data_IF_029817059320
#
_entry.id   IF_029817059320
#
_cell.length_a   1.000
_cell.length_b   1.000
_cell.length_c   1.000
_cell.angle_alpha   90.00
_cell.angle_beta   90.00
_cell.angle_gamma   90.00
#
_symmetry.space_group_name_H-M   'P 1'
#
loop_
_entity.id
_entity.type
_entity.pdbx_description
1 polymer ?
#
# COMPACT_ATOMS: atom_id res chain seq x y z
N UNK A 1 12.70 -21.60 1.33
CA UNK A 1 11.43 -21.00 1.70
C UNK A 1 11.68 -19.72 1.17
N UNK A 2 12.06 -18.50 1.74
CA UNK A 2 12.12 -16.92 1.56
C UNK A 2 11.99 -16.33 -0.06
N UNK A 3 12.64 -17.19 -0.99
CA UNK A 3 12.30 -17.14 -2.48
C UNK A 3 10.96 -16.83 -2.86
N UNK A 4 10.44 -18.55 -2.30
CA UNK A 4 9.10 -18.52 -2.31
C UNK A 4 8.19 -17.70 -2.46
N UNK A 5 8.09 -17.36 -0.69
CA UNK A 5 7.26 -16.13 -0.35
C UNK A 5 6.84 -14.86 -1.16
N UNK A 6 8.74 -14.81 -1.75
CA UNK A 6 8.33 -13.57 -2.34
C UNK A 6 8.03 -13.55 -4.18
N UNK A 7 8.31 -14.65 -4.53
CA UNK A 7 8.02 -15.08 -5.84
C UNK A 7 6.15 -15.45 -5.88
N UNK A 8 5.56 -15.64 -4.95
CA UNK A 8 4.44 -16.02 -4.82
C UNK A 8 3.45 -14.62 -4.61
N UNK A 9 4.07 -13.45 -3.86
CA UNK A 9 3.82 -12.05 -3.50
C UNK A 9 3.63 -11.41 -4.67
N UNK A 10 4.83 -11.45 -5.66
CA UNK A 10 5.06 -10.83 -7.17
C UNK A 10 4.02 -11.42 -8.12
N UNK A 11 3.66 -12.82 -7.82
CA UNK A 11 2.60 -13.30 -8.74
C UNK A 11 1.25 -13.04 -8.05
N UNK A 12 1.23 -12.82 -6.94
CA UNK A 12 -0.13 -12.34 -6.64
C UNK A 12 -0.63 -10.85 -6.30
N UNK A 13 0.35 -10.61 -6.43
CA UNK A 13 0.37 -8.74 -7.04
C UNK A 13 0.72 -8.60 -8.95
N UNK A 14 0.75 -9.37 -9.41
CA UNK A 14 0.90 -9.87 -10.61
C UNK A 14 -0.63 -10.53 -11.40
N UNK A 15 -0.95 -11.29 -10.24
CA UNK A 15 -2.30 -12.15 -10.57
C UNK A 15 -3.66 -10.76 -10.15
N UNK A 16 -3.24 -10.70 -9.35
CA UNK A 16 -4.59 -9.43 -8.41
C UNK A 16 -4.60 -8.60 -9.64
N UNK A 17 -3.39 -7.43 -10.20
CA UNK A 17 -3.72 -6.72 -11.02
C UNK A 17 -3.86 -7.78 -12.63
N UNK A 18 -3.42 -8.88 -12.76
CA UNK A 18 -4.34 -9.54 -13.88
C UNK A 18 -6.09 -10.23 -13.83
N UNK A 19 -6.42 -9.96 -12.36
CA UNK A 19 -7.43 -10.61 -12.19
C UNK A 19 -8.35 -9.36 -11.96
N UNK A 20 -7.59 -7.79 -11.95
CA UNK A 20 -8.23 -7.02 -12.37
C UNK A 20 -8.56 -6.41 -13.70
N UNK A 21 -7.56 -7.05 -14.49
CA UNK A 21 -7.99 -7.00 -15.88
C UNK A 21 -8.39 -7.92 -16.47
N UNK A 22 -9.52 -8.45 -16.32
CA UNK A 22 -10.78 -9.16 -17.01
C UNK A 22 -10.88 -8.53 -18.38
N UNK A 23 -10.46 -7.32 -19.00
CA UNK A 23 -11.79 -6.77 -19.73
C UNK A 23 -10.18 -5.83 -21.17
N UNK A 24 -10.19 -7.47 -22.04
CA UNK A 24 -9.93 -7.08 -23.53
C UNK A 24 -10.96 -6.51 -23.86
N UNK A 25 -11.89 -5.52 -24.29
CA UNK A 25 -12.75 -5.06 -25.39
C UNK A 25 -13.66 -3.45 -25.14
N UNK A 26 -13.50 -3.16 -25.90
CA UNK A 26 -14.25 -1.83 -25.21
C UNK A 26 -13.79 -0.59 -25.02
N UNK A 27 -12.63 -0.21 -25.67
CA UNK A 27 -11.98 1.38 -25.59
C UNK A 27 -12.01 1.86 -26.71
N UNK A 28 -13.25 2.71 -27.51
CA UNK A 28 -13.52 3.88 -28.09
C UNK A 28 -15.06 4.38 -27.46
N UNK A 29 -13.89 5.27 -26.87
CA UNK A 29 -14.84 6.76 -26.31
C UNK A 29 -13.90 7.23 -25.55
N UNK A 30 -13.60 8.33 -25.85
CA UNK A 30 -13.06 9.46 -24.39
C UNK A 30 -14.26 9.84 -23.66
N UNK A 31 -14.40 9.13 -22.58
CA UNK A 31 -15.38 10.08 -21.70
C UNK A 31 -14.61 11.17 -20.97
N UNK A 32 -15.08 12.45 -21.50
CA UNK A 32 -14.41 13.47 -20.71
C UNK A 32 -15.18 14.16 -19.04
N UNK A 33 -14.79 13.57 -18.17
CA UNK A 33 -15.23 14.04 -17.00
C UNK A 33 -15.25 15.75 -16.16
N UNK A 34 -15.85 16.26 -16.89
CA UNK A 34 -16.10 17.65 -16.72
C UNK A 34 -16.26 18.21 -14.95
N UNK A 35 -15.28 18.39 -14.16
CA UNK A 35 -15.73 19.33 -13.01
C UNK A 35 -15.35 18.01 -11.49
N UNK A 36 -14.28 17.08 -11.86
CA UNK A 36 -13.51 16.49 -10.96
C UNK A 36 -12.53 16.55 -10.63
N UNK A 37 -12.11 17.54 -9.57
CA UNK A 37 -11.54 18.36 -8.67
C UNK A 37 -11.11 17.88 -7.34
N UNK A 38 -10.32 16.10 -7.52
CA UNK A 38 -9.75 15.49 -6.54
C UNK A 38 -8.67 16.88 -5.90
N UNK A 39 -8.85 16.67 -4.66
CA UNK A 39 -7.59 17.10 -4.02
C UNK A 39 -6.27 15.94 -3.93
N UNK A 40 -5.66 15.99 -5.15
CA UNK A 40 -4.55 15.04 -5.21
C UNK A 40 -3.08 16.08 -4.79
N UNK A 41 -3.00 15.26 -3.74
CA UNK A 41 -1.44 16.00 -3.54
C UNK A 41 -0.63 16.68 -4.60
N UNK A 42 0.19 17.80 -4.66
CA UNK A 42 0.66 18.05 -5.42
C UNK A 42 1.69 17.61 -6.05
N UNK A 43 2.68 17.03 -5.58
CA UNK A 43 3.59 15.54 -6.23
C UNK A 43 3.05 14.14 -6.86
N UNK A 44 1.49 14.27 -6.15
CA UNK A 44 1.07 13.10 -6.85
C UNK A 44 0.23 13.63 -8.35
N UNK A 45 0.10 14.66 -8.11
CA UNK A 45 -0.81 14.96 -9.42
C UNK A 45 0.30 15.31 -10.76
N UNK A 46 1.68 15.59 -10.50
CA UNK A 46 3.23 16.07 -11.12
C UNK A 46 2.98 14.27 -11.77
N UNK A 47 2.89 13.24 -10.56
CA UNK A 47 3.73 12.08 -11.06
C UNK A 47 2.23 11.32 -11.89
N UNK A 48 1.39 11.81 -12.19
CA UNK A 48 0.24 10.99 -12.78
C UNK A 48 -0.15 11.99 -14.13
N UNK A 49 0.73 12.99 -14.01
CA UNK A 49 0.64 14.30 -15.35
C UNK A 49 1.73 13.63 -15.99
N UNK A 50 3.05 13.01 -15.54
CA UNK A 50 3.77 12.65 -15.92
C UNK A 50 3.69 11.48 -16.11
N UNK A 51 2.83 10.92 -15.80
CA UNK A 51 2.26 9.63 -16.60
C UNK A 51 1.02 9.05 -17.85
N UNK A 52 0.77 10.72 -17.76
CA UNK A 52 -0.56 10.61 -18.88
C UNK A 52 -1.74 10.54 -18.41
N UNK A 53 -1.75 10.74 -16.76
CA UNK A 53 -3.18 10.22 -16.03
C UNK A 53 -3.73 11.39 -15.62
N UNK A 54 -4.26 12.13 -16.47
CA UNK A 54 -5.45 13.14 -15.70
C UNK A 54 -6.68 12.33 -15.62
N UNK A 55 -7.74 13.49 -14.84
CA UNK A 55 -8.65 13.18 -14.54
C UNK A 55 -9.96 13.66 -14.79
N UNK A 56 -8.91 14.14 -16.29
CA UNK A 56 -10.18 14.57 -17.51
C UNK A 56 -10.04 14.14 -18.59
N UNK A 57 -9.03 13.13 -18.82
CA UNK A 57 -9.16 12.30 -20.14
C UNK A 57 -8.12 11.20 -19.63
N UNK A 58 -8.58 9.72 -19.71
CA UNK A 58 -8.23 8.81 -19.97
C UNK A 58 -8.08 8.69 -20.97
N UNK A 59 -7.15 8.88 -22.21
CA UNK A 59 -6.44 8.22 -23.33
C UNK A 59 -6.63 6.75 -23.15
N UNK A 60 -6.47 5.98 -24.16
CA UNK A 60 -7.08 4.63 -24.35
C UNK A 60 -5.23 4.63 -24.62
N UNK A 61 -4.25 5.40 -25.11
CA UNK A 61 -3.17 5.16 -25.39
C UNK A 61 -2.53 5.37 -24.35
N UNK A 62 -2.96 6.36 -23.15
CA UNK A 62 -2.32 6.29 -21.75
C UNK A 62 -2.54 5.01 -20.90
N UNK A 63 -2.96 4.60 -20.99
CA UNK A 63 -3.72 3.15 -20.73
C UNK A 63 -2.51 1.70 -21.04
N UNK A 64 -1.93 2.15 -22.00
CA UNK A 64 -0.88 1.31 -22.82
C UNK A 64 0.35 0.68 -21.57
N UNK A 65 -0.41 -0.37 -21.00
CA UNK A 65 0.51 -1.27 -20.21
C UNK A 65 1.95 -1.27 -20.15
N UNK A 66 2.82 -0.76 -21.59
CA UNK A 66 3.99 -0.19 -21.74
C UNK A 66 4.78 1.17 -20.83
N UNK A 67 3.48 1.94 -21.53
CA UNK A 67 3.73 3.66 -20.94
C UNK A 67 3.59 3.26 -19.08
N UNK A 68 2.78 2.60 -18.64
CA UNK A 68 2.53 2.35 -16.92
C UNK A 68 3.78 2.05 -16.49
N UNK A 69 4.08 0.68 -17.29
CA UNK A 69 5.18 -0.48 -16.78
C UNK A 69 7.03 0.58 -16.80
N UNK A 70 6.62 1.56 -18.16
CA UNK A 70 7.90 2.61 -18.05
C UNK A 70 8.33 3.29 -17.24
N UNK A 71 7.08 4.21 -16.29
CA UNK A 71 7.17 5.12 -15.60
C UNK A 71 7.39 4.70 -14.53
N UNK A 72 6.58 2.94 -14.09
CA UNK A 72 6.84 2.13 -12.95
C UNK A 72 8.65 2.03 -13.14
N UNK A 73 8.65 1.78 -14.08
CA UNK A 73 10.50 1.09 -13.88
C UNK A 73 11.36 2.70 -13.37
N UNK A 74 10.93 4.04 -14.14
CA UNK A 74 11.83 4.97 -13.76
C UNK A 74 11.50 4.99 -12.21
N UNK A 75 10.47 5.09 -11.49
CA UNK A 75 10.43 5.20 -10.13
C UNK A 75 10.71 4.38 -9.53
N UNK A 76 11.12 3.24 -9.56
CA UNK A 76 11.45 1.82 -9.09
C UNK A 76 12.69 1.90 -8.61
N UNK A 77 13.52 2.60 -10.04
CA UNK A 77 15.04 2.77 -10.21
C UNK A 77 15.56 3.90 -8.64
N UNK A 78 14.57 4.32 -8.90
CA UNK A 78 14.19 5.76 -7.99
C UNK A 78 14.97 5.16 -6.41
N UNK A 79 13.45 4.50 -6.71
CA UNK A 79 13.30 3.70 -5.44
C UNK A 79 14.62 2.92 -4.61
N UNK A 80 15.25 1.89 -5.38
CA UNK A 80 16.52 1.12 -5.02
C UNK A 80 17.89 1.67 -4.46
N UNK A 81 17.91 3.23 -5.41
CA UNK A 81 19.23 3.80 -5.40
C UNK A 81 19.64 3.87 -3.30
N UNK A 82 18.22 4.50 -2.94
CA UNK A 82 18.83 4.91 -1.72
C UNK A 82 19.09 3.74 -0.75
N UNK A 83 18.53 2.61 -0.55
CA UNK A 83 18.91 1.12 0.11
C UNK A 83 20.34 0.80 -0.26
N UNK A 84 20.72 0.83 -2.19
CA UNK A 84 21.69 0.07 -2.00
C UNK A 84 22.76 0.63 -1.52
N UNK A 85 22.50 2.50 -1.65
CA UNK A 85 23.84 3.08 -0.92
C UNK A 85 23.84 2.74 0.65
N UNK A 86 22.98 2.58 1.67
CA UNK A 86 22.74 2.21 2.93
C UNK A 86 23.27 1.08 3.03
N UNK A 87 23.29 0.07 1.99
CA UNK A 87 23.95 -1.56 1.93
C UNK A 87 25.61 -1.33 1.95
N UNK A 88 26.09 -0.33 0.63
CA UNK A 88 27.27 -0.36 1.24
C UNK A 88 27.87 0.37 1.99
N UNK A 89 27.18 1.17 2.71
CA UNK A 89 27.97 1.89 3.61
C UNK A 89 27.59 1.08 5.33
N UNK A 90 26.69 0.46 5.47
CA UNK A 90 26.62 -0.42 6.29
C UNK A 90 27.67 -1.73 6.29
N UNK A 91 27.74 -2.06 5.18
CA UNK A 91 29.13 -3.48 4.80
C UNK A 91 30.90 -2.88 4.72
N UNK A 92 30.56 -1.48 4.42
CA UNK A 92 31.70 -0.87 4.53
C UNK A 92 32.09 -0.54 6.17
N UNK A 93 31.40 -0.30 7.02
CA UNK A 93 31.88 0.32 8.24
C UNK A 93 31.46 -1.50 8.82
N UNK A 94 30.97 -2.07 8.49
CA UNK A 94 31.24 -3.13 9.77
C UNK A 94 32.37 -4.19 9.36
N UNK A 95 32.67 -4.00 8.02
CA UNK A 95 34.54 -4.35 7.37
C UNK A 95 35.91 -3.74 8.40
N UNK A 96 35.25 -2.07 8.28
CA UNK A 96 36.16 -1.40 9.30
C UNK A 96 36.12 -1.73 10.65
N UNK A 97 34.61 -2.62 11.15
CA UNK A 97 34.86 -2.49 12.82
C UNK A 97 35.65 -4.11 12.67
N UNK A 98 35.45 -5.09 11.29
CA UNK A 98 35.51 -6.16 11.62
C UNK A 98 37.44 -6.19 11.78
N UNK A 99 38.06 -5.20 11.13
CA UNK A 99 39.72 -4.94 11.28
C UNK A 99 40.05 -4.54 12.31
N UNK A 100 39.30 -3.47 12.79
CA UNK A 100 39.65 -2.56 14.01
C UNK A 100 39.56 -4.00 15.25
N UNK A 101 38.88 -4.48 15.16
CA UNK A 101 38.56 -5.60 16.15
C UNK A 101 39.80 -6.71 16.06
N UNK A 102 40.33 -7.34 14.93
CA UNK A 102 41.39 -7.66 14.74
C UNK A 102 42.64 -7.19 15.79
N UNK A 103 42.71 -6.11 14.82
CA UNK A 103 43.85 -5.08 15.85
C UNK A 103 44.03 -4.97 17.23
N UNK A 104 42.45 -4.86 17.37
CA UNK A 104 42.63 -5.00 19.11
C UNK A 104 42.88 -5.91 20.09
N UNK A 105 42.62 -7.11 19.25
CA UNK A 105 42.90 -8.26 19.88
C UNK A 105 44.53 -8.08 20.22
N UNK A 106 44.92 -8.03 19.40
CA UNK A 106 46.79 -8.09 19.74
C UNK A 106 46.83 -6.92 20.40
N UNK A 107 45.91 -6.12 21.23
CA UNK A 107 46.32 -5.07 21.78
C UNK A 107 46.14 -4.98 23.51
N UNK A 108 46.01 -4.47 24.39
CA UNK A 108 45.66 -4.37 25.92
C UNK A 108 44.15 -4.10 25.99
N UNK A 109 43.46 -4.98 27.06
CA UNK A 109 41.91 -5.31 27.16
C UNK A 109 41.12 -4.17 26.94
N UNK A 110 41.15 -3.01 27.54
CA UNK A 110 40.71 -2.02 27.98
C UNK A 110 40.65 -1.20 25.85
N UNK A 111 41.77 -1.85 25.35
CA UNK A 111 41.34 -1.29 23.79
C UNK A 111 40.06 -1.60 22.78
N UNK A 112 39.96 -2.94 23.09
CA UNK A 112 39.15 -3.60 22.76
C UNK A 112 38.02 -3.18 22.31
N UNK A 113 37.41 -3.17 24.11
CA UNK A 113 36.39 -2.51 24.76
C UNK A 113 35.76 -1.31 23.86
N UNK A 114 36.81 -0.27 23.74
CA UNK A 114 36.43 1.03 23.32
C UNK A 114 36.27 0.88 21.63
N UNK A 115 37.45 0.52 21.09
CA UNK A 115 36.62 0.17 19.52
C UNK A 115 35.13 -0.74 19.40
N UNK A 116 35.39 -1.54 19.91
CA UNK A 116 33.83 -2.16 19.91
C UNK A 116 32.68 -1.31 20.10
N UNK A 117 33.02 -0.29 21.24
CA UNK A 117 31.47 0.21 21.30
C UNK A 117 31.59 1.74 20.23
N UNK A 118 32.69 2.34 19.87
CA UNK A 118 32.46 3.32 18.77
C UNK A 118 32.29 2.45 17.69
N UNK A 119 32.57 0.88 16.90
CA UNK A 119 32.69 0.29 16.25
C UNK A 119 30.61 0.48 16.10
N UNK A 120 30.32 -0.11 17.32
CA UNK A 120 28.70 -0.45 17.23
C UNK A 120 28.00 0.96 17.24
N UNK A 121 28.39 2.33 18.03
CA UNK A 121 27.69 3.75 17.85
C UNK A 121 28.09 3.92 16.09
N UNK A 122 28.69 3.78 15.57
CA UNK A 122 28.80 4.13 14.13
C UNK A 122 27.94 3.64 13.49
N UNK A 123 27.59 2.20 13.54
CA UNK A 123 26.53 1.26 12.71
C UNK A 123 25.16 1.47 13.55
N UNK A 124 25.08 1.56 14.55
CA UNK A 124 23.76 2.17 14.78
C UNK A 124 23.42 3.21 14.81
N UNK A 125 23.96 4.40 14.59
CA UNK A 125 23.29 5.58 14.32
C UNK A 125 22.76 5.56 12.37
N UNK A 126 23.92 4.70 11.86
CA UNK A 126 23.31 4.71 10.27
C UNK A 126 22.22 3.89 10.23
N UNK A 127 22.34 2.69 10.99
CA UNK A 127 20.84 1.63 10.60
C UNK A 127 19.95 2.40 11.68
N UNK A 128 19.48 3.38 12.67
CA UNK A 128 18.45 3.42 13.25
C UNK A 128 17.91 4.77 12.51
N UNK A 129 19.00 5.77 11.82
CA UNK A 129 18.66 6.80 10.97
C UNK A 129 17.76 6.55 9.41
N UNK A 130 18.22 5.75 9.22
CA UNK A 130 17.95 4.80 8.01
C UNK A 130 16.82 4.06 8.04
N UNK A 131 16.37 3.63 8.98
CA UNK A 131 14.94 2.75 9.39
C UNK A 131 14.21 3.44 9.99
N UNK A 132 14.29 4.59 10.76
CA UNK A 132 13.57 6.16 11.26
C UNK A 132 12.97 6.74 9.73
N UNK A 133 13.79 7.25 8.92
CA UNK A 133 13.62 7.37 7.77
C UNK A 133 12.74 6.66 7.23
N UNK A 134 13.14 5.52 6.76
CA UNK A 134 11.89 5.08 6.34
C UNK A 134 10.59 4.50 6.59
N UNK A 135 10.69 4.54 8.20
CA UNK A 135 9.47 5.28 8.68
C UNK A 135 8.40 5.76 8.66
N UNK A 136 9.17 7.30 8.35
CA UNK A 136 8.66 8.37 8.09
C UNK A 136 8.37 8.41 6.70
N UNK A 137 9.03 7.89 5.89
CA UNK A 137 8.52 7.73 4.49
C UNK A 137 7.21 7.04 4.04
N UNK A 138 7.34 6.26 4.72
CA UNK A 138 6.04 5.19 4.71
C UNK A 138 4.79 5.80 5.28
N UNK A 139 5.28 6.59 6.76
CA UNK A 139 4.16 6.79 7.15
C UNK A 139 2.99 8.08 6.23
N UNK A 140 4.01 9.07 5.59
CA UNK A 140 3.83 10.04 4.53
C UNK A 140 2.99 9.46 3.22
N UNK A 141 2.89 8.27 2.89
CA UNK A 141 2.69 7.28 2.15
C UNK A 141 1.09 7.05 2.26
N UNK A 142 1.30 6.46 3.40
CA UNK A 142 -0.29 6.02 4.11
C UNK A 142 -0.83 7.11 3.87
N UNK A 143 -0.68 8.53 4.49
CA UNK A 143 -1.56 9.74 5.13
C UNK A 143 -1.65 10.45 3.82
N UNK A 144 -0.70 10.10 2.26
CA UNK A 144 -1.11 10.82 0.99
C UNK A 144 -2.24 9.39 0.81
N UNK A 145 -2.28 8.18 0.72
CA UNK A 145 -3.00 7.33 0.37
C UNK A 145 -4.46 7.49 1.09
N UNK A 146 -4.68 7.94 2.57
CA UNK A 146 -5.56 8.26 3.18
C UNK A 146 -6.38 9.60 2.77
N UNK A 147 -5.65 10.39 2.26
CA UNK A 147 -6.59 11.57 1.61
C UNK A 147 -6.90 11.33 0.48
N UNK A 148 -6.21 10.17 -0.68
CA UNK A 148 -6.78 9.91 -1.46
C UNK A 148 -7.80 9.43 -1.55
N UNK A 149 -8.11 8.30 -0.31
CA UNK A 149 -9.25 7.69 -0.67
C UNK A 149 -10.22 8.81 0.17
N UNK A 150 -10.07 9.49 0.79
CA UNK A 150 -10.43 10.30 1.46
C UNK A 150 -11.87 10.95 0.27
N UNK A 151 -11.09 11.86 -0.97
CA UNK A 151 -11.80 12.41 -1.55
C UNK A 151 -12.10 11.38 -2.90
N UNK A 152 -11.61 10.37 -3.14
CA UNK A 152 -11.76 9.66 -4.33
C UNK A 152 -13.28 8.89 -3.67
N UNK A 153 -13.09 8.06 -2.63
CA UNK A 153 -14.55 7.27 -2.44
C UNK A 153 -15.90 8.25 -2.33
N UNK A 154 -15.89 9.24 -1.56
CA UNK A 154 -17.25 9.77 -1.87
C UNK A 154 -17.79 10.22 -3.48
N UNK A 155 -17.00 10.72 -3.93
CA UNK A 155 -16.98 10.90 -5.37
C UNK A 155 -17.73 9.61 -6.47
N UNK A 156 -17.04 8.40 -6.13
CA UNK A 156 -17.46 7.25 -6.57
C UNK A 156 -18.41 6.71 -5.97
N UNK A 157 -19.08 6.97 -5.27
CA UNK A 157 -20.19 6.84 -3.93
C UNK A 157 -21.50 7.75 -4.85
N UNK A 158 -20.75 8.83 -5.30
CA UNK A 158 -21.89 9.75 -6.16
C UNK A 158 -22.15 9.14 -7.15
N UNK A 159 -21.15 8.36 -8.18
CA UNK A 159 -21.63 7.59 -9.53
C UNK A 159 -22.26 6.72 -9.05
N UNK A 160 -22.06 5.84 -8.44
CA UNK A 160 -22.50 4.76 -7.68
C UNK A 160 -24.46 5.37 -7.47
N UNK A 161 -24.15 5.95 -7.06
CA UNK A 161 -26.35 6.75 -6.46
C UNK A 161 -26.45 7.04 -7.85
N UNK A 162 -25.66 8.04 -8.65
CA UNK A 162 -26.90 7.99 -10.16
C UNK A 162 -26.58 6.59 -11.10
N UNK A 163 -25.86 5.47 -10.54
CA UNK A 163 -26.63 4.56 -11.26
C UNK A 163 -27.85 4.02 -10.74
N UNK A 164 -28.30 4.62 -10.03
CA UNK A 164 -29.38 3.45 -9.08
C UNK A 164 -28.85 2.99 -7.91
N UNK A 165 -28.04 3.04 -7.63
CA UNK A 165 -27.37 1.96 -6.34
C UNK A 165 -26.98 2.73 -5.05
N UNK A 166 -27.98 3.65 -4.54
CA UNK A 166 -28.18 4.33 -3.87
C UNK A 166 -27.83 3.69 -2.62
N UNK A 167 -28.26 2.53 -1.98
CA UNK A 167 -27.74 2.40 -0.47
C UNK A 167 -26.94 1.64 -0.54
N UNK A 168 -26.08 1.06 -1.85
CA UNK A 168 -24.39 0.20 -2.04
C UNK A 168 -23.97 1.22 -1.84
N UNK A 169 -24.35 2.65 -2.47
CA UNK A 169 -23.28 3.95 -2.32
C UNK A 169 -22.36 4.37 -0.82
N UNK A 170 -24.34 4.83 -0.46
CA UNK A 170 -23.74 5.39 1.08
C UNK A 170 -23.41 4.09 2.32
N UNK A 171 -23.76 2.87 2.38
CA UNK A 171 -22.77 1.95 3.15
C UNK A 171 -21.25 1.78 3.18
N UNK A 172 -21.16 1.59 1.39
CA UNK A 172 -19.55 1.78 1.02
C UNK A 172 -18.88 2.95 1.54
N UNK A 173 -19.24 4.22 0.95
CA UNK A 173 -18.67 5.18 1.27
C UNK A 173 -18.54 5.21 2.80
N UNK A 174 -19.49 4.93 4.22
CA UNK A 174 -19.45 5.03 5.28
C UNK A 174 -18.47 4.12 5.90
N UNK A 175 -18.37 2.36 5.14
CA UNK A 175 -17.35 1.54 5.65
C UNK A 175 -15.91 2.16 5.39
N UNK A 176 -16.10 2.09 4.02
CA UNK A 176 -14.60 2.38 3.43
C UNK A 176 -14.12 4.03 4.23
N UNK A 177 -14.65 4.30 3.92
CA UNK A 177 -14.00 6.05 5.05
C UNK A 177 -13.52 5.67 6.62
N UNK A 178 -14.56 5.10 6.59
CA UNK A 178 -14.32 4.80 8.09
C UNK A 178 -13.27 3.72 8.24
N UNK A 179 -13.00 2.51 7.76
CA UNK A 179 -11.79 1.53 7.47
C UNK A 179 -10.83 2.31 8.03
N UNK A 180 -10.66 3.13 6.27
CA UNK A 180 -9.33 4.72 6.09
C UNK A 180 -8.84 4.60 7.08
N UNK A 181 -9.94 5.73 7.72
CA UNK A 181 -9.59 6.47 9.00
C UNK A 181 -9.01 5.73 10.14
N UNK A 182 -10.00 4.51 10.54
CA UNK A 182 -9.17 3.72 11.66
C UNK A 182 -8.15 3.17 11.28
N UNK A 183 -7.93 2.83 10.29
CA UNK A 183 -6.63 1.80 9.97
C UNK A 183 -5.39 3.22 9.94
N UNK A 184 -5.51 4.25 9.36
CA UNK A 184 -4.82 5.23 9.82
C UNK A 184 -4.42 5.88 10.99
N UNK A 185 -5.35 6.19 11.61
CA UNK A 185 -5.10 5.75 13.41
C UNK A 185 -4.18 4.76 13.92
N UNK A 186 -4.53 3.53 13.62
CA UNK A 186 -3.79 2.71 13.91
C UNK A 186 -2.49 2.53 13.76
N UNK A 187 -2.44 3.03 12.42
CA UNK A 187 -0.81 3.37 11.76
C UNK A 187 0.03 4.53 12.39
N UNK A 188 -0.34 5.26 12.50
CA UNK A 188 0.40 6.67 13.13
C UNK A 188 0.10 6.70 14.69
N UNK A 189 -1.06 6.11 15.35
CA UNK A 189 -0.78 6.36 16.93
C UNK A 189 -0.38 5.27 17.67
N UNK A 190 -0.34 3.66 17.10
CA UNK A 190 0.02 2.84 17.53
C UNK A 190 1.60 1.92 16.88
N UNK A 191 1.06 1.39 15.45
CA UNK A 191 2.54 1.05 14.84
C UNK A 191 3.56 1.57 14.78
N UNK A 192 2.90 3.01 14.45
CA UNK A 192 4.93 3.73 14.11
C UNK A 192 5.40 3.91 15.41
N UNK A 193 4.83 3.86 16.56
CA UNK A 193 5.26 4.56 17.86
C UNK A 193 6.05 3.23 18.32
N UNK A 194 5.27 2.33 18.17
CA UNK A 194 5.71 0.93 18.63
C UNK A 194 7.11 0.32 17.73
N UNK A 195 7.20 0.48 16.29
CA UNK A 195 8.64 0.54 15.87
C UNK A 195 9.67 1.56 15.84
N UNK A 196 9.15 2.69 16.00
CA UNK A 196 10.02 3.31 16.86
C UNK A 196 10.93 2.79 18.47
N UNK A 197 9.86 2.32 19.15
CA UNK A 197 10.43 2.05 20.23
C UNK A 197 11.54 0.79 20.53
N UNK A 198 10.77 -0.07 18.89
CA UNK A 198 11.79 -1.24 19.14
C UNK A 198 13.26 -0.77 18.52
N UNK A 199 13.22 0.31 17.69
CA UNK A 199 14.21 0.80 17.12
C UNK A 199 15.23 1.28 18.43
N UNK A 200 14.59 2.13 19.68
CA UNK A 200 15.34 3.12 20.37
C UNK A 200 15.79 1.64 21.45
N UNK A 201 15.30 0.58 21.84
CA UNK A 201 15.47 -0.21 22.45
C UNK A 201 16.61 -1.19 22.21
N UNK A 202 16.62 -1.65 20.71
CA UNK A 202 17.58 -1.96 19.89
C UNK A 202 18.91 -1.33 20.05
N UNK A 203 19.09 0.09 19.76
CA UNK A 203 19.68 0.78 20.15
C UNK A 203 20.48 1.00 21.61
N UNK A 204 19.68 0.64 22.73
CA UNK A 204 20.51 0.54 23.81
C UNK A 204 20.64 -0.94 24.13
N UNK A 205 20.58 -1.57 23.69
CA UNK A 205 20.61 -2.95 23.65
C UNK A 205 22.02 -3.65 22.99
N UNK A 206 22.32 -3.05 22.31
CA UNK A 206 23.73 -2.90 20.99
C UNK A 206 24.63 -2.62 21.77
N UNK A 207 24.48 -1.52 22.31
CA UNK A 207 25.34 -1.04 23.26
C UNK A 207 25.75 -1.44 24.51
N UNK A 208 24.41 -2.05 25.23
CA UNK A 208 24.82 -2.71 26.90
C UNK A 208 25.40 -4.37 26.31
N UNK A 209 25.23 -5.15 25.32
CA UNK A 209 25.84 -6.15 25.42
C UNK A 209 25.11 -7.35 25.20
N UNK A 210 24.36 -7.38 26.29
CA UNK A 210 23.60 -8.21 27.17
C UNK A 210 22.42 -8.59 27.22
N UNK A 211 21.59 -8.19 25.71
CA UNK A 211 19.90 -7.99 26.13
C UNK A 211 19.67 -9.03 24.70
N UNK A 212 19.31 -9.73 24.45
CA UNK A 212 18.91 -10.65 23.61
C UNK A 212 17.66 -10.30 22.78
N UNK A 213 17.74 -8.32 22.34
CA UNK A 213 16.36 -8.09 21.54
C UNK A 213 16.25 -8.57 20.71
N UNK A 214 16.42 -9.11 19.82
CA UNK A 214 15.95 -9.78 18.21
C UNK A 214 14.76 -10.47 19.01
N UNK A 215 15.00 -11.33 19.65
CA UNK A 215 13.59 -12.23 20.27
C UNK A 215 12.53 -11.30 20.44
N UNK A 216 12.76 -10.02 20.97
CA UNK A 216 11.61 -8.98 21.32
C UNK A 216 10.80 -8.45 20.34
N UNK A 217 12.15 -8.14 19.65
CA UNK A 217 11.34 -7.23 18.09
C UNK A 217 10.84 -8.49 17.26
N UNK A 218 11.28 -9.57 17.12
CA UNK A 218 10.36 -10.92 16.41
C UNK A 218 9.03 -11.18 16.77
N UNK A 219 9.30 -10.95 18.51
CA UNK A 219 7.82 -11.50 19.02
C UNK A 219 6.61 -10.03 18.61
N UNK A 220 7.25 -9.05 18.76
CA UNK A 220 6.23 -7.82 18.43
C UNK A 220 6.04 -7.56 16.87
N UNK A 221 7.08 -7.74 15.79
CA UNK A 221 7.01 -8.35 14.59
C UNK A 221 5.67 -9.29 14.24
N UNK A 222 5.80 -10.45 14.88
CA UNK A 222 4.74 -11.77 14.46
C UNK A 222 3.46 -10.85 15.03
N UNK A 223 3.26 -10.50 16.52
CA UNK A 223 1.98 -9.98 16.76
C UNK A 223 1.31 -9.03 15.89
N UNK A 224 2.19 -7.88 15.38
CA UNK A 224 1.53 -6.78 14.45
C UNK A 224 0.78 -7.01 13.29
N UNK A 225 1.88 -7.97 12.52
CA UNK A 225 1.06 -8.50 11.34
C UNK A 225 0.26 -9.29 11.42
N UNK A 226 0.11 -10.41 12.90
CA UNK A 226 -1.33 -11.08 12.54
C UNK A 226 -2.28 -9.86 12.97
N UNK A 227 -2.09 -8.98 13.82
CA UNK A 227 -3.28 -8.30 14.07
C UNK A 227 -3.81 -7.48 13.08
N UNK A 228 -2.74 -6.70 12.00
CA UNK A 228 -3.05 -6.51 10.60
C UNK A 228 -4.02 -7.06 9.85
N UNK A 229 -3.53 -8.27 9.80
CA UNK A 229 -4.31 -9.63 9.40
C UNK A 229 -5.74 -9.77 9.61
N UNK A 230 -5.58 -9.77 10.88
CA UNK A 230 -7.08 -9.82 11.51
C UNK A 230 -7.97 -8.78 11.29
N UNK A 231 -7.35 -7.43 11.18
CA UNK A 231 -7.99 -6.32 11.28
C UNK A 231 -9.02 -6.33 9.42
N UNK A 232 -7.82 -6.44 8.47
CA UNK A 232 -8.11 -6.72 7.30
C UNK A 232 -9.29 -8.30 7.07
N UNK A 233 -9.09 -9.21 7.79
CA UNK A 233 -10.39 -10.18 7.41
C UNK A 233 -11.55 -9.49 7.69
N UNK A 234 -11.57 -8.99 8.79
CA UNK A 234 -12.43 -8.15 9.92
C UNK A 234 -13.54 -6.84 9.05
N UNK A 235 -12.47 -6.30 8.24
CA UNK A 235 -12.98 -5.04 7.18
C UNK A 235 -13.41 -5.83 5.91
N UNK A 236 -13.06 -7.10 5.42
CA UNK A 236 -13.42 -7.62 4.20
C UNK A 236 -14.64 -8.18 4.64
N UNK A 237 -14.76 -8.77 5.85
CA UNK A 237 -15.94 -9.66 6.23
C UNK A 237 -17.18 -8.52 6.29
N UNK A 238 -16.47 -7.15 6.59
CA UNK A 238 -17.76 -6.24 6.85
C UNK A 238 -18.18 -5.68 5.28
N UNK A 239 -17.03 -5.63 4.79
CA UNK A 239 -17.70 -4.97 3.07
C UNK A 239 -18.30 -5.86 2.40
N UNK A 240 -18.15 -7.39 2.50
CA UNK A 240 -19.07 -8.86 2.26
C UNK A 240 -20.04 -9.11 2.78
N UNK A 241 -20.61 -8.64 4.25
CA UNK A 241 -22.17 -8.31 4.50
C UNK A 241 -22.93 -7.44 4.30
N UNK A 242 -22.23 -6.38 4.43
CA UNK A 242 -22.94 -5.18 3.63
C UNK A 242 -23.65 -5.34 2.32
N UNK A 243 -22.56 -5.91 1.05
CA UNK A 243 -22.69 -6.38 -0.32
C UNK A 243 -23.65 -7.00 -0.70
N UNK A 244 -23.95 -8.22 0.93
CA UNK A 244 -25.07 -9.21 0.58
C UNK A 244 -26.90 -8.44 1.11
N UNK A 245 -26.86 -7.31 1.60
CA UNK A 245 -27.95 -7.12 2.30
C UNK A 245 -28.02 -5.45 1.21
N UNK A 246 -26.60 -4.71 0.75
CA UNK A 246 -27.43 -3.41 -0.11
C UNK A 246 -27.71 -3.96 -1.72
N UNK A 247 -27.16 -4.63 -2.42
CA UNK A 247 -27.21 -5.30 -3.69
C UNK A 247 -28.39 -5.67 -4.12
N UNK A 248 -29.27 -7.06 -3.04
CA UNK A 248 -30.67 -7.02 -3.50
C UNK A 248 -31.32 -5.96 -3.34
N UNK A 249 -31.42 -4.93 -2.22
CA UNK A 249 -32.41 -3.87 -2.14
C UNK A 249 -32.52 -2.99 -3.20
N UNK A 250 -31.21 -2.71 -3.38
CA UNK A 250 -30.96 -1.74 -5.18
C UNK A 250 -31.64 -1.81 -6.26
N UNK A 251 -31.37 -3.32 -6.61
CA UNK A 251 -32.02 -4.44 -7.61
C UNK A 251 -33.14 -4.79 -7.68
N UNK A 252 -33.76 -4.29 -6.41
CA UNK A 252 -34.93 -4.50 -6.65
C UNK A 252 -36.54 -2.94 -6.38
N UNK A 253 -35.28 -1.95 -6.30
CA UNK A 253 -35.61 -0.51 -6.41
C UNK A 253 -35.35 -0.14 -8.31
N UNK A 254 -34.59 -0.42 -8.45
CA UNK A 254 -34.37 -0.15 -10.11
C UNK A 254 -35.24 -0.73 -10.72
N UNK A 255 -35.42 -2.50 -10.53
CA UNK A 255 -37.08 -2.98 -11.57
C UNK A 255 -37.98 -2.97 -11.19
N UNK A 256 -38.24 -1.95 -9.20
CA UNK A 256 -39.88 -1.20 -9.59
C UNK A 256 -39.13 -0.01 -10.16
N UNK A 257 -38.64 1.07 -10.36
CA UNK A 257 -38.67 1.84 -11.23
C UNK A 257 -38.96 1.72 -12.79
N UNK A 258 -38.78 0.77 -12.75
CA UNK A 258 -38.34 0.59 -14.66
C UNK A 258 -40.10 -0.16 -14.50
N UNK A 259 -40.73 -1.04 -14.09
CA UNK A 259 -41.86 -1.24 -13.67
C UNK A 259 -42.79 -0.14 -13.94
N UNK A 260 -42.92 0.66 -13.13
CA UNK A 260 -43.66 2.03 -12.36
C UNK A 260 -43.61 2.41 -13.72
N UNK A 261 -42.48 3.02 -14.60
CA UNK A 261 -42.63 4.00 -15.80
C UNK A 261 -42.81 3.09 -17.15
N UNK A 262 -43.01 1.63 -16.84
CA UNK A 262 -43.13 0.98 -18.47
C UNK A 262 -45.02 0.88 -18.55
N UNK A 263 -45.15 0.66 -17.17
CA UNK A 263 -46.77 0.21 -17.38
C UNK A 263 -47.35 1.70 -16.69
N UNK A 264 -47.01 2.72 -15.81
CA UNK A 264 -47.94 3.82 -15.42
C UNK A 264 -47.86 4.72 -16.39
N UNK A 265 -47.06 4.68 -17.72
CA UNK A 265 -47.03 5.62 -18.93
C UNK A 265 -47.51 5.45 -20.06
N UNK A 266 -48.98 5.35 -20.55
CA UNK A 266 -49.97 4.62 -21.66
C UNK A 266 -48.44 5.36 -23.07
N UNK A 267 -48.78 4.26 -23.88
CA UNK A 267 -48.12 4.22 -25.50
C UNK A 267 -46.55 4.35 -25.18
N UNK A 268 -45.76 5.03 -24.37
CA UNK A 268 -44.29 5.91 -24.47
C UNK A 268 -44.10 5.26 -22.76
N UNK A 269 -44.39 4.77 -22.41
CA UNK A 269 -43.92 4.01 -21.01
C UNK A 269 -42.45 2.97 -21.73
N UNK A 270 -42.66 2.19 -22.56
CA UNK A 270 -41.49 1.16 -23.00
C UNK A 270 -40.18 1.56 -23.72
N UNK A 271 -40.44 2.82 -24.69
CA UNK A 271 -39.25 3.93 -24.51
C UNK A 271 -38.78 4.64 -23.77
N UNK A 272 -39.53 4.64 -22.57
CA UNK A 272 -38.81 5.53 -21.88
C UNK A 272 -37.75 4.82 -20.67
N UNK A 273 -38.35 3.38 -20.68
CA UNK A 273 -37.84 2.63 -20.05
C UNK A 273 -36.93 1.98 -20.52
N UNK A 274 -36.40 1.73 -22.08
CA UNK A 274 -35.53 1.38 -22.69
C UNK A 274 -34.45 2.65 -22.98
N UNK A 275 -34.81 3.58 -22.65
CA UNK A 275 -33.89 4.71 -22.74
C UNK A 275 -33.17 4.71 -21.45
N UNK A 276 -34.23 4.22 -20.23
CA UNK A 276 -32.99 4.27 -18.64
C UNK A 276 -32.39 3.47 -18.99
N UNK A 277 -32.46 2.04 -19.46
CA UNK A 277 -31.48 1.11 -19.56
C UNK A 277 -30.59 1.68 -20.57
N UNK A 278 -30.67 2.27 -21.35
CA UNK A 278 -29.28 3.37 -21.84
C UNK A 278 -28.44 3.65 -21.27
N UNK A 279 -29.27 4.79 -20.49
CA UNK A 279 -28.36 5.39 -19.76
C UNK A 279 -27.83 5.29 -18.51
N UNK A 280 -28.38 3.79 -17.67
CA UNK A 280 -28.00 2.90 -16.82
C UNK A 280 -26.42 2.37 -17.54
N UNK A 281 -26.47 2.17 -18.50
CA UNK A 281 -25.74 1.51 -19.64
C UNK A 281 -24.23 2.64 -19.73
N UNK A 282 -24.58 3.44 -20.10
CA UNK A 282 -23.84 4.41 -20.30
C UNK A 282 -22.93 4.47 -18.73
N UNK A 283 -23.54 5.12 -17.75
CA UNK A 283 -23.20 5.39 -16.32
C UNK A 283 -22.30 3.88 -15.96
N UNK A 284 -22.48 3.02 -16.49
CA UNK A 284 -21.78 1.94 -16.42
C UNK A 284 -20.42 1.89 -16.61
N UNK A 285 -20.08 2.22 -17.69
CA UNK A 285 -18.95 2.80 -18.51
C UNK A 285 -18.47 3.43 -17.75
N UNK A 286 -18.77 4.94 -17.14
CA UNK A 286 -17.67 6.08 -16.50
C UNK A 286 -17.61 5.01 -15.21
N UNK A 287 -18.34 4.37 -14.53
CA UNK A 287 -18.03 4.06 -13.15
C UNK A 287 -17.09 2.40 -13.14
N UNK A 288 -17.17 2.23 -14.49
CA UNK A 288 -15.61 1.13 -14.49
C UNK A 288 -14.58 1.77 -14.90
N UNK A 289 -15.02 2.60 -15.55
CA UNK A 289 -12.90 3.33 -15.80
C UNK A 289 -13.03 4.39 -14.78
N UNK A 290 -13.55 4.84 -13.75
CA UNK A 290 -13.31 5.56 -12.71
C UNK A 290 -13.24 4.65 -12.05
N UNK A 291 -13.15 3.78 -11.48
CA UNK A 291 -12.75 2.36 -10.61
C UNK A 291 -11.54 2.23 -11.07
N UNK A 292 -10.91 1.71 -12.30
CA UNK A 292 -9.84 1.41 -13.02
C UNK A 292 -9.25 2.87 -12.51
N UNK A 293 -9.20 3.69 -13.07
CA UNK A 293 -8.12 5.22 -12.26
C UNK A 293 -7.98 5.04 -11.45
N UNK A 294 -8.87 4.79 -10.01
CA UNK A 294 -8.35 4.78 -8.69
C UNK A 294 -7.70 3.33 -7.88
N UNK A 295 -7.79 2.46 -9.05
CA UNK A 295 -6.85 1.15 -8.60
C UNK A 295 -5.53 1.73 -9.33
N UNK A 296 -5.25 2.33 -10.12
CA UNK A 296 -3.72 2.46 -10.58
C UNK A 296 -3.54 3.88 -9.52
N UNK A 297 -3.91 4.92 -9.57
CA UNK A 297 -3.79 6.00 -8.89
C UNK A 297 -3.31 5.40 -7.36
N UNK A 298 -4.18 4.57 -6.90
CA UNK A 298 -3.36 3.94 -5.58
C UNK A 298 -2.57 3.27 -5.48
N UNK A 299 -2.09 2.47 -6.51
CA UNK A 299 -1.06 1.24 -6.77
C UNK A 299 0.42 2.25 -7.05
N UNK A 300 0.32 3.64 -8.32
CA UNK A 300 1.09 4.31 -8.55
C UNK A 300 1.93 5.23 -7.12
N UNK A 301 0.88 5.27 -6.52
CA UNK A 301 1.01 6.11 -5.06
C UNK A 301 1.81 5.28 -3.67
N UNK A 302 1.41 4.10 -3.85
CA UNK A 302 1.80 3.41 -2.53
C UNK A 302 3.14 1.98 -3.55
N UNK A 303 2.80 1.64 -4.27
CA UNK A 303 4.16 0.30 -5.18
C UNK A 303 5.27 0.72 -4.44
N UNK A 304 5.43 2.42 -4.86
CA UNK A 304 7.01 2.70 -4.83
C UNK A 304 7.85 2.43 -3.31
N UNK A 305 6.91 3.03 -2.43
CA UNK A 305 7.00 3.46 -0.88
C UNK A 305 7.77 1.78 -0.43
N UNK A 306 6.25 0.73 -0.80
CA UNK A 306 7.04 -0.81 -0.49
C UNK A 306 7.37 -1.61 -1.27
N UNK A 307 8.32 -1.07 -1.94
CA UNK A 307 9.56 -1.86 -2.62
C UNK A 307 10.82 -0.66 -2.22
N UNK A 308 10.67 0.61 -2.29
CA UNK A 308 11.95 1.07 -1.23
C UNK A 308 11.65 0.39 0.11
N UNK A 309 10.64 0.04 0.61
CA UNK A 309 10.96 -0.06 2.17
C UNK A 309 11.54 -2.19 2.02
N UNK A 310 10.85 -2.87 1.14
CA UNK A 310 11.58 -4.04 0.12
C UNK A 310 13.01 -4.21 -0.02
N UNK A 311 13.62 -3.61 -0.22
CA UNK A 311 14.66 -2.85 -0.44
C UNK A 311 15.47 -2.56 0.68
N UNK A 312 15.20 -1.66 1.40
CA UNK A 312 15.72 -1.58 2.94
C UNK A 312 15.76 -2.49 3.78
N UNK A 313 14.60 -3.69 3.97
CA UNK A 313 14.44 -4.79 4.58
C UNK A 313 15.17 -5.80 4.01
N UNK A 314 16.13 -6.41 2.64
CA UNK A 314 16.80 -6.78 2.15
C UNK A 314 18.41 -6.39 2.74
N UNK A 315 18.70 -4.86 2.47
CA UNK A 315 19.77 -4.14 2.93
C UNK A 315 20.01 -4.55 4.47
N UNK A 316 19.38 -4.70 5.07
CA UNK A 316 19.43 -4.92 6.42
C UNK A 316 20.10 -6.44 6.97
N UNK A 317 19.03 -7.50 6.14
CA UNK A 317 19.00 -8.32 6.27
C UNK A 317 20.52 -9.29 5.79
N UNK A 318 20.84 -8.68 4.38
CA UNK A 318 22.36 -8.61 3.81
C UNK A 318 23.21 -8.04 4.96
N UNK A 319 23.04 -7.18 5.02
CA UNK A 319 24.54 -6.79 6.53
C UNK A 319 24.35 -6.97 7.64
N UNK A 320 23.11 -7.48 8.37
CA UNK A 320 23.20 -8.88 9.41
C UNK A 320 24.15 -10.35 9.33
N UNK A 321 23.75 -10.47 8.11
CA UNK A 321 24.20 -11.73 7.39
C UNK A 321 25.77 -11.64 7.55
N UNK A 322 26.59 -10.18 6.61
CA UNK A 322 27.73 -9.94 6.67
C UNK A 322 27.84 -9.49 7.84
N UNK A 323 27.79 -9.28 9.08
CA UNK A 323 28.17 -8.79 10.28
C UNK A 323 28.18 -10.25 10.89
N UNK A 324 27.47 -10.91 10.98
CA UNK A 324 27.55 -12.54 11.52
C UNK A 324 28.62 -13.17 10.86
N UNK A 325 28.92 -13.28 9.87
CA UNK A 325 29.99 -13.59 9.19
C UNK A 325 31.50 -13.65 10.06
N UNK A 326 31.38 -12.09 10.27
CA UNK A 326 32.33 -11.58 11.11
C UNK A 326 32.58 -11.37 12.53
N UNK A 327 31.41 -12.19 12.96
CA UNK A 327 31.47 -12.60 14.35
C UNK A 327 30.97 -11.46 15.58
N UNK A 328 30.10 -10.24 14.77
CA UNK A 328 30.04 -9.06 15.78
C UNK A 328 28.34 -9.55 15.79
N UNK A 329 28.40 -10.04 17.44
CA UNK A 329 27.03 -10.44 17.37
C UNK A 329 26.24 -8.63 17.71
N UNK A 330 26.30 -8.31 18.78
CA UNK A 330 25.74 -6.88 18.83
C UNK A 330 25.20 -6.07 17.68
N UNK A 331 26.46 -6.02 16.35
CA UNK A 331 25.92 -5.00 15.24
C UNK A 331 24.48 -6.15 14.25
N UNK A 332 24.51 -7.29 14.45
CA UNK A 332 23.97 -8.75 13.57
C UNK A 332 22.56 -8.32 14.37
N UNK A 333 22.65 -8.29 15.79
CA UNK A 333 21.14 -8.44 16.48
C UNK A 333 20.40 -6.72 15.89
N UNK A 334 21.35 -5.81 15.78
CA UNK A 334 20.57 -4.57 16.12
C UNK A 334 20.30 -4.55 14.27
N UNK A 335 20.54 -4.65 13.56
CA UNK A 335 20.38 -5.51 11.89
C UNK A 335 19.07 -5.71 11.80
N UNK A 336 19.36 -6.81 12.39
CA UNK A 336 17.66 -8.13 12.40
C UNK A 336 16.88 -7.05 13.10
N UNK A 337 16.61 -6.06 14.12
CA UNK A 337 15.81 -5.73 14.87
C UNK A 337 15.21 -4.54 13.45
N UNK A 338 16.02 -3.95 12.87
CA UNK A 338 15.95 -3.06 11.99
C UNK A 338 15.10 -3.67 10.73
N UNK A 339 15.40 -5.20 10.23
CA UNK A 339 14.82 -5.88 9.28
C UNK A 339 13.30 -5.88 9.48
N UNK A 340 13.20 -6.39 10.98
CA UNK A 340 11.88 -6.41 11.68
C UNK A 340 11.08 -5.28 11.42
N UNK A 341 11.87 -4.43 12.22
CA UNK A 341 10.87 -3.15 11.92
C UNK A 341 10.35 -2.49 10.24
N UNK A 342 11.10 -2.93 9.65
CA UNK A 342 10.94 -2.58 7.97
C UNK A 342 9.84 -3.79 7.50
N UNK A 343 9.73 -4.89 8.07
CA UNK A 343 8.91 -6.11 7.84
C UNK A 343 7.16 -5.48 8.30
N UNK A 344 7.45 -4.64 9.51
CA UNK A 344 5.85 -3.92 10.01
C UNK A 344 5.72 -3.00 9.16
N UNK A 345 6.74 -2.30 8.85
CA UNK A 345 6.47 -1.15 8.03
C UNK A 345 5.44 -2.07 6.24
N UNK A 346 6.68 -2.41 5.91
CA UNK A 346 6.26 -3.08 4.55
C UNK A 346 4.75 -4.09 4.65
N UNK A 347 4.36 -4.91 5.96
CA UNK A 347 2.64 -5.38 6.01
C UNK A 347 1.71 -4.28 6.62
N UNK A 348 2.17 -3.03 7.07
CA UNK A 348 1.45 -1.80 6.63
C UNK A 348 1.01 -1.03 6.02
N UNK A 349 1.91 -0.68 4.51
CA UNK A 349 1.68 -0.19 3.67
C UNK A 349 0.80 -1.24 2.77
N UNK A 350 1.10 -2.72 2.66
CA UNK A 350 0.34 -3.95 1.81
C UNK A 350 -0.54 -3.93 2.21
N UNK A 351 -1.30 -3.89 3.45
CA UNK A 351 -2.62 -4.00 4.03
C UNK A 351 -3.08 -2.93 3.56
N UNK A 352 -2.96 -1.30 3.54
CA UNK A 352 -3.75 -0.37 3.54
C UNK A 352 -3.60 -0.42 1.70
N UNK A 353 -2.74 -0.98 0.66
CA UNK A 353 -3.26 -1.02 -0.07
C UNK A 353 -4.23 -2.22 -0.76
N UNK A 354 -3.87 -3.42 -0.19
CA UNK A 354 -5.15 -4.32 -0.47
C UNK A 354 -6.72 -4.07 -0.09
N UNK A 355 -6.49 -2.91 1.66
CA UNK A 355 -8.18 -2.39 1.76
C UNK A 355 -8.14 -1.57 0.58
N UNK A 356 -7.62 -0.45 -0.22
CA UNK A 356 -7.94 0.41 -1.23
C UNK A 356 -8.44 -0.81 -2.57
N UNK A 357 -7.74 -1.60 -2.93
CA UNK A 357 -7.84 -2.17 -3.63
C UNK A 357 -8.90 -3.55 -3.71
N UNK A 358 -9.27 -3.70 -2.47
CA UNK A 358 -10.57 -4.74 -2.34
C UNK A 358 -11.75 -3.70 -2.09
N UNK A 359 -11.71 -2.73 -1.57
CA UNK A 359 -12.75 -1.70 -1.60
C UNK A 359 -13.21 -1.15 -2.92
N UNK A 360 -12.67 -0.23 -3.99
CA UNK A 360 -12.45 -0.21 -5.19
C UNK A 360 -13.15 -1.10 -6.35
N UNK A 361 -12.48 -2.12 -5.79
CA UNK A 361 -13.13 -3.44 -6.67
C UNK A 361 -14.31 -3.91 -6.58
N UNK A 362 -14.55 -4.09 -5.14
CA UNK A 362 -16.03 -4.77 -4.80
C UNK A 362 -17.37 -3.25 -5.20
N UNK A 363 -16.82 -2.36 -4.89
CA UNK A 363 -17.30 -1.59 -5.54
C UNK A 363 -18.06 -1.57 -6.81
N UNK A 364 -17.22 -1.58 -7.94
CA UNK A 364 -17.13 -1.93 -9.64
C UNK A 364 -18.06 -2.82 -9.68
N UNK A 365 -17.52 -4.13 -8.84
CA UNK A 365 -18.20 -5.58 -9.31
C UNK A 365 -19.96 -5.62 -8.54
N UNK A 366 -20.06 -4.68 -7.79
CA UNK A 366 -21.40 -5.03 -7.05
C UNK A 366 -22.46 -3.88 -7.70
N UNK A 367 -21.87 -3.03 -8.41
CA UNK A 367 -22.87 -2.30 -9.41
C UNK A 367 -22.84 -2.71 -10.96
N UNK A 368 -21.94 -4.14 -10.78
CA UNK A 368 -22.14 -5.15 -12.38
C UNK A 368 -23.02 -5.84 -12.73
N UNK A 369 -23.57 -6.16 -11.25
CA UNK A 369 -24.55 -7.45 -10.97
C UNK A 369 -26.09 -7.29 -11.66
N UNK A 370 -26.11 -6.10 -12.24
CA UNK A 370 -27.87 -5.84 -12.36
C UNK A 370 -28.15 -5.86 -13.90
N UNK A 371 -27.13 -6.45 -14.67
CA UNK A 371 -27.84 -6.48 -16.65
C UNK A 371 -28.50 -8.09 -16.42
#
# INVERSE_FOLDING_TARGET
>A
MKTAVIKTFILLIVLLTAAAFPYRAYAEESVIIDGYSADIPPELEKSLSDAGITPQSIDSEALSVDKVISNVTGMLWESIKSPLKLLISLISVTLLCSIANVFADNTSGNLKTVFSLVSVLACSTITVSAASDSLTAASKTLESGSVFLASFIPAFAGILATSGHVSSAAMFNTVVMGGAQGYMQLASKILVPVSMSILGISLAGSVCGELKLETLAQAVKKTVIWILGLIMTVFVALLAMQSFITVPSDNVGIKAARFTVSNGVPFIGGAVSDSLSVMYGGIGIIRNNFGVFGIITGGVLILPSIISVLCYKLAFSLAASFSDLFGISQLTGLMKCAEGVSSIITAMLVSFLLMAVISISLMIFMAGGAV
#
